data_IF_502491069834
#
_entry.id   IF_502491069834
#
_cell.length_a   1.000
_cell.length_b   1.000
_cell.length_c   1.000
_cell.angle_alpha   90.00
_cell.angle_beta   90.00
_cell.angle_gamma   90.00
#
_symmetry.space_group_name_H-M   'P 1'
#
loop_
_entity.id
_entity.type
_entity.pdbx_description
1 polymer ?
#
# COMPACT_ATOMS: atom_id res chain seq x y z
N UNK A 1 20.48 18.25 -21.19
CA UNK A 1 20.33 19.76 -21.25
C UNK A 1 21.58 20.25 -20.61
N UNK A 2 22.27 21.10 -21.51
CA UNK A 2 23.41 21.72 -21.70
C UNK A 2 23.56 22.90 -21.07
N UNK A 3 23.50 23.26 -19.31
CA UNK A 3 23.54 24.55 -19.27
C UNK A 3 24.85 25.36 -19.17
N UNK A 4 25.49 26.23 -19.64
CA UNK A 4 26.62 27.04 -18.69
C UNK A 4 26.42 27.09 -17.75
N UNK A 5 28.04 27.62 -17.86
CA UNK A 5 28.62 27.37 -16.29
C UNK A 5 28.32 28.40 -15.25
N UNK A 6 28.25 27.78 -14.61
CA UNK A 6 27.55 29.39 -12.94
C UNK A 6 25.79 29.49 -13.12
N UNK A 7 25.36 29.14 -14.34
CA UNK A 7 23.88 28.88 -14.42
C UNK A 7 22.54 27.59 -13.62
N UNK A 8 21.83 27.73 -13.08
CA UNK A 8 20.81 26.99 -12.30
C UNK A 8 19.59 27.35 -12.75
N UNK A 9 18.42 26.60 -12.95
CA UNK A 9 16.98 26.29 -13.56
C UNK A 9 16.13 26.71 -12.25
N UNK A 10 15.77 27.52 -12.82
CA UNK A 10 14.35 27.66 -11.44
C UNK A 10 13.16 27.11 -11.92
N UNK A 11 12.73 25.64 -11.06
CA UNK A 11 11.25 25.40 -11.17
C UNK A 11 10.31 26.31 -11.00
N UNK A 12 9.10 26.62 -11.92
CA UNK A 12 7.87 27.09 -11.27
C UNK A 12 6.78 26.45 -11.49
N UNK A 13 7.07 24.86 -11.37
CA UNK A 13 5.90 23.87 -10.99
C UNK A 13 6.84 22.99 -10.03
N UNK A 14 6.05 22.18 -9.38
CA UNK A 14 7.17 21.01 -8.94
C UNK A 14 7.41 20.39 -9.65
N UNK A 15 8.56 19.51 -9.38
CA UNK A 15 9.28 18.55 -10.19
C UNK A 15 8.63 17.15 -9.85
N UNK A 16 8.35 15.92 -10.55
CA UNK A 16 8.06 15.14 -10.40
C UNK A 16 9.02 14.17 -9.94
N UNK A 17 8.72 13.43 -8.57
CA UNK A 17 10.09 12.68 -7.69
C UNK A 17 10.27 13.58 -6.46
N UNK A 18 10.02 14.84 -6.66
CA UNK A 18 10.45 15.57 -5.53
C UNK A 18 9.29 15.41 -4.20
N UNK A 19 9.74 15.79 -3.11
CA UNK A 19 9.28 16.05 -1.83
C UNK A 19 7.95 16.85 -1.71
N UNK A 20 8.21 18.13 -2.86
CA UNK A 20 7.66 19.33 -3.00
C UNK A 20 6.35 18.70 -3.61
N UNK A 21 6.53 18.45 -4.55
CA UNK A 21 6.02 17.76 -5.81
C UNK A 21 4.69 16.85 -5.00
N UNK A 22 5.06 15.94 -4.03
CA UNK A 22 4.11 15.08 -3.64
C UNK A 22 3.24 15.95 -2.81
N UNK A 23 3.67 16.97 -2.06
CA UNK A 23 3.39 17.98 -0.95
C UNK A 23 2.15 18.56 -1.86
N UNK A 24 2.71 19.44 -2.83
CA UNK A 24 1.55 20.42 -3.48
C UNK A 24 0.35 19.60 -4.33
N UNK A 25 0.60 18.27 -4.53
CA UNK A 25 -0.47 16.97 -4.87
C UNK A 25 -1.34 16.82 -3.98
N UNK A 26 -0.92 16.94 -2.86
CA UNK A 26 -1.95 16.32 -1.31
C UNK A 26 -2.84 17.67 -1.22
N UNK A 27 -2.11 19.03 -1.26
CA UNK A 27 -2.93 20.06 -0.92
C UNK A 27 -3.97 20.41 -1.64
N UNK A 28 -3.60 20.23 -3.24
CA UNK A 28 -4.58 20.58 -4.10
C UNK A 28 -5.70 19.06 -3.73
N UNK A 29 -5.73 18.18 -3.75
CA UNK A 29 -6.22 16.93 -3.45
C UNK A 29 -6.95 17.14 -2.66
N UNK A 30 -6.80 17.61 -1.20
CA UNK A 30 -7.25 17.98 -0.08
C UNK A 30 -8.25 19.15 -0.59
N UNK A 31 -7.85 20.24 -1.08
CA UNK A 31 -9.14 21.31 -1.64
C UNK A 31 -9.87 21.01 -2.51
N UNK A 32 -10.06 19.74 -3.63
CA UNK A 32 -10.72 19.16 -4.20
C UNK A 32 -11.68 18.47 -3.64
N UNK A 33 -10.95 17.42 -2.44
CA UNK A 33 -11.67 17.00 -1.48
C UNK A 33 -12.94 17.61 -0.99
N UNK A 34 -12.39 18.38 -0.28
CA UNK A 34 -13.38 19.74 0.29
C UNK A 34 -14.38 20.40 -0.28
N UNK A 35 -13.96 20.95 -1.30
CA UNK A 35 -15.07 21.59 -2.56
C UNK A 35 -16.50 20.50 -2.44
N UNK A 36 -15.93 19.29 -2.80
CA UNK A 36 -16.75 17.75 -3.03
C UNK A 36 -17.69 17.63 -1.90
N UNK A 37 -16.96 18.12 -0.73
CA UNK A 37 -17.93 18.15 0.51
C UNK A 37 -16.68 16.76 1.45
N UNK A 38 -15.85 16.29 1.14
CA UNK A 38 -15.29 15.70 2.02
C UNK A 38 -14.53 16.27 3.08
N UNK A 39 -14.03 15.40 4.28
CA UNK A 39 -13.37 15.70 5.36
C UNK A 39 -12.49 14.96 5.73
N UNK A 40 -11.18 15.70 6.02
CA UNK A 40 -10.53 14.30 6.06
C UNK A 40 -10.42 13.56 7.58
N UNK A 41 -10.27 12.18 7.76
CA UNK A 41 -10.56 11.86 9.05
C UNK A 41 -8.81 12.14 10.03
N UNK A 42 -9.34 12.17 11.01
CA UNK A 42 -8.36 12.96 12.06
C UNK A 42 -7.42 11.74 12.51
N UNK A 43 -7.99 10.42 12.46
CA UNK A 43 -7.27 9.04 13.21
C UNK A 43 -6.45 8.55 11.54
N UNK A 44 -6.72 8.66 10.39
CA UNK A 44 -6.60 7.97 9.16
C UNK A 44 -6.29 9.59 8.09
N UNK A 45 -4.90 9.92 7.72
CA UNK A 45 -5.21 11.05 6.74
C UNK A 45 -5.14 10.31 5.20
N UNK A 46 -6.06 9.23 4.62
CA UNK A 46 -5.88 8.53 4.06
C UNK A 46 -7.48 8.39 3.30
N UNK A 47 -7.75 8.69 5.23
CA UNK A 47 -9.95 8.64 4.59
C UNK A 47 -10.36 9.56 4.68
N UNK A 48 -11.26 10.06 3.54
CA UNK A 48 -12.32 10.90 3.42
C UNK A 48 -14.00 10.36 3.72
N UNK A 49 -14.28 10.67 5.01
CA UNK A 49 -15.51 10.56 5.19
C UNK A 49 -16.28 11.62 4.85
N UNK A 50 -17.67 11.23 3.89
CA UNK A 50 -18.45 12.23 3.56
C UNK A 50 -20.27 11.87 4.36
N UNK A 51 -20.68 12.82 4.52
CA UNK A 51 -22.24 12.46 5.24
C UNK A 51 -22.82 13.86 4.67
N UNK A 52 -23.82 13.79 4.27
CA UNK A 52 -24.87 14.62 4.26
C UNK A 52 -26.56 14.23 3.91
N UNK A 53 -27.21 14.96 4.64
CA UNK A 53 -28.44 14.08 4.90
C UNK A 53 -28.38 13.01 5.61
N UNK A 54 -29.11 11.48 4.75
CA UNK A 54 -29.03 10.32 5.35
C UNK A 54 -27.95 9.38 4.21
N UNK A 55 -27.32 9.76 3.02
CA UNK A 55 -26.36 9.55 2.25
C UNK A 55 -25.18 9.59 3.17
N UNK A 56 -24.12 8.31 2.85
CA UNK A 56 -22.98 8.44 3.42
C UNK A 56 -21.84 8.19 2.07
N UNK A 57 -20.64 8.27 2.26
CA UNK A 57 -19.43 7.62 1.85
C UNK A 57 -18.13 7.94 2.22
N UNK A 58 -17.55 7.14 1.51
CA UNK A 58 -16.23 6.55 2.19
C UNK A 58 -15.39 6.75 1.09
N UNK A 59 -14.76 7.62 1.20
CA UNK A 59 -13.13 7.65 -0.02
C UNK A 59 -12.21 7.17 0.84
N UNK A 60 -11.23 6.47 0.12
CA UNK A 60 -9.89 6.07 0.58
C UNK A 60 -9.06 6.06 -0.24
N UNK A 61 -7.56 7.11 -0.07
CA UNK A 61 -7.13 7.20 -0.78
C UNK A 61 -5.60 7.47 -0.97
N UNK A 62 -4.78 6.45 -1.59
CA UNK A 62 -3.07 6.65 -1.39
C UNK A 62 -2.33 6.87 -2.76
N UNK A 63 -1.83 8.44 -2.74
CA UNK A 63 -1.62 9.17 -3.70
C UNK A 63 -2.22 8.94 -4.96
N UNK A 64 -2.34 8.24 -5.70
CA UNK A 64 -3.12 8.48 -7.04
C UNK A 64 -4.11 6.64 -7.22
N UNK A 65 -4.04 5.98 -6.17
CA UNK A 65 -4.79 4.35 -6.26
C UNK A 65 -6.00 5.25 -5.15
N UNK A 66 -7.56 4.76 -5.72
CA UNK A 66 -8.21 4.95 -4.16
C UNK A 66 -9.81 4.30 -4.59
N UNK A 67 -10.49 4.41 -3.59
CA UNK A 67 -11.93 3.38 -3.09
C UNK A 67 -12.94 4.40 -2.85
N UNK A 68 -13.59 3.96 -3.60
CA UNK A 68 -14.92 4.83 -2.66
C UNK A 68 -15.99 4.08 -2.88
N UNK A 69 -16.64 3.95 -1.49
CA UNK A 69 -17.68 3.18 -1.05
C UNK A 69 -19.03 4.40 -1.04
N UNK A 70 -20.14 4.19 -1.35
CA UNK A 70 -21.29 5.17 -0.54
C UNK A 70 -22.81 4.22 -0.40
N UNK A 71 -23.32 4.89 0.39
CA UNK A 71 -24.93 4.27 1.01
C UNK A 71 -25.68 3.84 -0.06
N UNK A 72 -25.57 4.31 -1.56
CA UNK A 72 -27.03 4.16 -2.89
C UNK A 72 -25.47 3.90 -4.15
N UNK A 73 -25.96 3.50 -5.34
CA UNK A 73 -25.24 3.91 -6.26
C UNK A 73 -25.52 5.25 -6.83
N UNK A 74 -26.44 5.49 -6.77
CA UNK A 74 -27.20 7.36 -6.91
C UNK A 74 -25.76 8.25 -6.31
N UNK A 75 -25.65 7.94 -4.96
CA UNK A 75 -25.16 9.10 -4.10
C UNK A 75 -23.59 8.64 -4.98
N UNK A 76 -22.76 7.69 -5.15
CA UNK A 76 -21.77 6.81 -5.58
C UNK A 76 -21.53 7.70 -6.96
N UNK A 77 -22.40 7.89 -7.65
CA UNK A 77 -22.89 8.32 -8.76
C UNK A 77 -22.32 10.08 -9.23
N UNK A 78 -23.48 10.32 -8.26
CA UNK A 78 -23.42 12.11 -8.17
C UNK A 78 -21.97 12.28 -7.81
N UNK A 79 -21.16 11.46 -6.67
CA UNK A 79 -19.86 11.82 -6.25
C UNK A 79 -18.78 12.47 -7.70
N UNK A 80 -19.06 10.36 -8.02
CA UNK A 80 -18.15 10.14 -9.10
C UNK A 80 -18.28 11.48 -10.37
N UNK A 81 -19.17 11.87 -10.58
CA UNK A 81 -19.73 12.61 -11.30
C UNK A 81 -18.95 14.41 -10.81
N UNK A 82 -18.78 14.73 -9.67
CA UNK A 82 -18.26 15.60 -9.29
C UNK A 82 -16.97 15.97 -9.22
N UNK A 83 -16.14 14.89 -8.78
CA UNK A 83 -14.90 14.57 -8.97
C UNK A 83 -14.35 14.21 -10.14
N UNK A 84 -14.93 14.20 -11.37
CA UNK A 84 -14.62 14.12 -12.62
C UNK A 84 -14.49 15.17 -12.97
N UNK A 85 -15.28 16.41 -12.46
CA UNK A 85 -15.26 17.95 -12.90
C UNK A 85 -13.74 18.41 -12.47
N UNK A 86 -13.11 18.21 -11.50
CA UNK A 86 -12.06 18.74 -10.72
C UNK A 86 -10.38 17.79 -11.15
N UNK A 87 -10.68 16.38 -11.18
CA UNK A 87 -10.19 15.39 -11.02
C UNK A 87 -10.05 14.37 -12.59
N UNK A 88 -9.16 13.96 -13.47
CA UNK A 88 -9.18 12.78 -14.23
C UNK A 88 -8.69 11.74 -13.63
N UNK A 89 -10.06 10.97 -13.32
CA UNK A 89 -10.41 9.53 -12.91
C UNK A 89 -10.71 8.86 -13.33
N UNK A 90 -9.66 7.91 -13.57
CA UNK A 90 -10.05 6.17 -14.71
C UNK A 90 -10.97 5.68 -13.05
N UNK A 91 -12.60 5.21 -13.29
CA UNK A 91 -13.24 4.10 -12.35
C UNK A 91 -13.21 2.83 -12.78
N UNK A 92 -12.70 1.78 -11.94
CA UNK A 92 -13.40 0.23 -12.56
C UNK A 92 -14.49 0.17 -11.60
N UNK A 93 -15.02 -0.56 -12.17
CA UNK A 93 -16.38 -1.52 -11.11
C UNK A 93 -15.63 -2.66 -10.14
N UNK A 94 -14.83 -3.34 -10.73
CA UNK A 94 -14.42 -4.28 -10.25
C UNK A 94 -12.87 -3.81 -9.40
N UNK A 95 -12.53 -4.86 -8.57
CA UNK A 95 -11.33 -4.28 -7.47
C UNK A 95 -10.60 -5.35 -7.67
N UNK A 96 -9.43 -5.44 -9.01
CA UNK A 96 -8.56 -6.38 -9.09
C UNK A 96 -7.04 -5.92 -8.17
N UNK A 97 -7.17 -4.84 -7.61
CA UNK A 97 -6.18 -5.15 -6.30
C UNK A 97 -5.81 -3.91 -6.02
N UNK A 98 -5.04 -3.57 -4.75
CA UNK A 98 -4.72 -2.12 -4.23
C UNK A 98 -3.78 -2.42 -3.98
N UNK A 99 -2.80 -1.00 -4.06
CA UNK A 99 -1.12 -0.98 -3.21
C UNK A 99 -0.47 -2.49 -3.73
N UNK A 100 -0.97 -3.19 -4.92
CA UNK A 100 -0.43 -4.41 -4.63
C UNK A 100 -0.50 -5.53 -4.29
N UNK A 101 -1.51 -4.92 -3.78
CA UNK A 101 -2.22 -7.10 -3.10
C UNK A 101 -3.57 -6.84 -4.46
N UNK A 102 -3.15 -7.99 -4.71
CA UNK A 102 -4.33 -8.51 -5.44
C UNK A 102 -5.55 -8.92 -5.07
N UNK A 103 -6.17 -8.46 -5.04
CA UNK A 103 -7.89 -9.28 -4.96
C UNK A 103 -8.66 -9.78 -5.63
N UNK A 104 -9.32 -10.78 -5.34
CA UNK A 104 -10.34 -11.70 -6.10
C UNK A 104 -11.71 -12.47 -5.47
N UNK A 105 -12.76 -11.99 -5.86
CA UNK A 105 -13.75 -12.18 -5.48
C UNK A 105 -14.54 -13.42 -5.45
N UNK A 106 -14.78 -14.13 -4.62
CA UNK A 106 -15.14 -15.69 -4.70
C UNK A 106 -16.61 -15.64 -3.91
N UNK A 107 -17.40 -16.96 -4.31
CA UNK A 107 -18.32 -16.88 -3.25
C UNK A 107 -18.59 -16.83 -2.21
N UNK A 108 -17.71 -17.17 -1.58
CA UNK A 108 -16.91 -17.52 -0.66
C UNK A 108 -16.84 -15.88 0.58
N UNK A 109 -16.30 -14.91 -0.32
CA UNK A 109 -15.77 -13.63 -0.17
C UNK A 109 -14.76 -13.46 -0.73
N UNK A 110 -13.84 -12.64 -0.24
CA UNK A 110 -12.66 -12.06 -1.33
C UNK A 110 -11.45 -12.44 -0.79
N UNK A 111 -10.39 -13.16 -1.96
CA UNK A 111 -8.99 -13.61 -1.84
C UNK A 111 -7.83 -12.39 -1.98
N UNK A 112 -7.14 -12.49 -0.60
CA UNK A 112 -6.30 -11.64 -1.15
C UNK A 112 -4.83 -12.49 -1.15
N UNK A 113 -4.05 -11.81 -2.25
CA UNK A 113 -2.42 -12.15 -2.53
C UNK A 113 -1.55 -11.52 -2.72
N UNK A 114 -0.18 -12.02 -2.81
CA UNK A 114 0.74 -11.15 -3.12
C UNK A 114 1.62 -11.93 -3.67
N UNK A 115 1.87 -12.66 -5.14
CA UNK A 115 2.79 -13.14 -5.60
C UNK A 115 3.61 -12.95 -6.16
N UNK A 116 3.93 -11.66 -6.97
CA UNK A 116 4.95 -10.67 -7.64
C UNK A 116 6.05 -10.14 -6.69
N UNK A 117 5.26 -9.79 -5.28
CA UNK A 117 6.25 -9.24 -4.03
C UNK A 117 6.84 -10.41 -4.03
N UNK A 118 6.42 -10.96 -3.22
CA UNK A 118 7.01 -13.10 -2.32
C UNK A 118 7.88 -13.32 -3.22
N UNK A 119 7.56 -13.16 -4.76
CA UNK A 119 8.59 -13.65 -5.84
C UNK A 119 9.77 -12.65 -5.72
N UNK A 120 9.59 -11.47 -5.92
CA UNK A 120 10.63 -10.08 -5.99
C UNK A 120 11.38 -10.52 -4.58
N UNK A 121 11.10 -10.54 -3.34
CA UNK A 121 11.99 -10.85 -2.68
C UNK A 121 12.43 -12.37 -2.35
N UNK A 122 11.96 -13.03 -2.86
CA UNK A 122 12.46 -14.85 -2.53
C UNK A 122 13.75 -14.57 -4.10
N UNK A 123 13.08 -13.89 -5.18
CA UNK A 123 14.39 -13.73 -5.93
C UNK A 123 15.94 -13.17 -5.54
N UNK A 124 15.62 -11.67 -4.97
CA UNK A 124 16.48 -11.19 -4.22
C UNK A 124 17.45 -11.82 -3.14
N UNK A 125 16.85 -13.40 -2.28
CA UNK A 125 17.49 -13.90 -2.22
C UNK A 125 18.30 -15.16 -2.36
N UNK A 126 19.73 -15.13 -2.17
CA UNK A 126 20.47 -16.21 -3.29
C UNK A 126 20.28 -17.32 -2.43
N UNK A 127 19.76 -17.75 -1.91
CA UNK A 127 19.53 -18.94 -1.30
C UNK A 127 18.35 -19.27 -2.34
N UNK A 128 17.99 -20.65 -2.57
CA UNK A 128 17.33 -21.43 -3.34
C UNK A 128 16.85 -22.23 -2.59
N UNK A 129 16.50 -22.51 -1.08
CA UNK A 129 16.33 -23.08 -0.64
C UNK A 129 14.54 -22.91 0.31
N UNK A 130 13.66 -23.73 0.24
CA UNK A 130 12.24 -23.42 0.97
C UNK A 130 12.54 -24.25 1.95
N UNK A 131 11.79 -23.83 2.98
CA UNK A 131 11.11 -23.62 4.28
C UNK A 131 9.80 -24.61 4.79
N UNK A 132 9.82 -25.10 5.75
CA UNK A 132 8.35 -25.72 6.39
C UNK A 132 7.93 -24.88 7.34
N UNK A 133 8.53 -24.19 8.16
CA UNK A 133 8.39 -23.58 9.32
C UNK A 133 8.71 -21.71 9.14
N UNK A 134 8.24 -21.14 9.76
CA UNK A 134 8.38 -19.75 9.71
C UNK A 134 9.70 -19.18 10.29
N UNK A 135 10.18 -19.70 11.09
CA UNK A 135 11.27 -19.99 12.09
C UNK A 135 11.79 -20.68 12.08
N UNK A 136 13.54 -20.89 12.27
CA UNK A 136 14.39 -22.23 12.20
C UNK A 136 13.79 -23.00 13.86
N UNK A 137 14.00 -24.27 13.70
CA UNK A 137 13.63 -25.04 14.99
C UNK A 137 14.52 -24.47 16.28
N UNK A 138 13.82 -24.08 17.33
CA UNK A 138 14.48 -23.62 18.48
C UNK A 138 15.01 -22.88 18.15
N UNK A 139 14.79 -21.20 17.30
CA UNK A 139 15.07 -20.07 17.09
C UNK A 139 15.06 -19.32 18.53
N UNK A 140 16.41 -18.95 19.44
CA UNK A 140 16.42 -17.97 20.35
C UNK A 140 17.41 -17.18 19.70
N UNK A 141 17.02 -15.80 19.00
CA UNK A 141 17.48 -14.83 19.17
C UNK A 141 17.73 -13.73 20.13
N UNK A 142 19.07 -13.17 20.17
CA UNK A 142 19.59 -12.05 21.41
C UNK A 142 20.45 -10.93 21.07
N UNK A 143 20.10 -10.23 21.22
CA UNK A 143 20.61 -9.30 21.21
C UNK A 143 21.80 -8.98 21.38
N UNK A 144 22.43 -9.15 20.47
CA UNK A 144 24.17 -8.89 20.81
C UNK A 144 24.62 -7.27 20.68
N UNK A 145 24.96 -6.37 21.66
CA UNK A 145 25.52 -4.97 21.46
C UNK A 145 27.03 -5.04 20.98
N UNK A 146 27.46 -6.15 20.98
CA UNK A 146 28.93 -6.34 19.92
C UNK A 146 28.72 -5.81 18.87
N UNK A 147 29.38 -4.97 18.40
CA UNK A 147 29.14 -3.75 17.04
C UNK A 147 29.56 -4.71 15.82
N UNK A 148 28.88 -5.43 15.56
CA UNK A 148 28.79 -6.26 13.78
C UNK A 148 27.72 -5.84 13.28
N UNK A 149 27.38 -4.33 12.53
CA UNK A 149 26.52 -3.55 11.77
C UNK A 149 26.73 -4.63 10.78
N UNK A 150 26.04 -5.59 10.08
CA UNK A 150 26.21 -5.59 8.58
C UNK A 150 25.13 -4.82 8.15
N UNK A 151 26.55 -4.79 6.66
CA UNK A 151 25.65 -4.10 5.78
C UNK A 151 24.88 -4.48 4.76
N UNK A 152 23.76 -4.94 5.65
CA UNK A 152 22.98 -5.73 4.58
C UNK A 152 21.64 -4.77 4.78
N UNK A 153 20.25 -5.79 3.63
CA UNK A 153 18.97 -4.54 3.64
C UNK A 153 18.28 -5.80 4.83
N UNK A 154 18.55 -5.96 5.97
CA UNK A 154 17.81 -6.11 7.04
C UNK A 154 16.55 -5.66 6.61
N UNK A 155 16.48 -4.27 7.33
CA UNK A 155 15.59 -3.71 7.50
C UNK A 155 14.32 -3.40 6.32
N UNK A 156 14.89 -3.18 4.97
CA UNK A 156 13.93 -3.42 3.97
C UNK A 156 13.27 -4.61 3.51
N UNK A 157 13.95 -5.95 4.12
CA UNK A 157 13.37 -6.93 4.07
C UNK A 157 12.04 -7.19 5.16
N UNK A 158 12.63 -6.73 5.99
CA UNK A 158 11.64 -6.89 7.42
C UNK A 158 10.18 -6.10 6.37
N UNK A 159 10.85 -4.73 6.26
CA UNK A 159 9.22 -3.85 5.45
C UNK A 159 8.26 -5.00 4.85
N UNK A 160 9.20 -5.25 4.08
CA UNK A 160 8.58 -5.84 2.65
C UNK A 160 7.69 -6.77 3.29
N UNK A 161 8.34 -7.82 4.55
CA UNK A 161 7.76 -8.84 4.87
C UNK A 161 6.50 -8.16 6.22
N UNK A 162 6.75 -7.13 6.55
CA UNK A 162 5.80 -6.61 7.68
C UNK A 162 4.16 -6.62 6.48
N UNK A 163 4.61 -5.75 5.44
CA UNK A 163 3.32 -5.51 4.23
C UNK A 163 2.67 -6.57 3.68
N UNK A 164 3.72 -7.71 3.62
CA UNK A 164 3.05 -9.20 3.25
C UNK A 164 2.12 -9.75 4.28
N UNK A 165 2.68 -10.02 5.58
CA UNK A 165 2.31 -10.03 6.76
C UNK A 165 0.79 -9.50 7.06
N UNK A 166 0.74 -8.29 6.67
CA UNK A 166 -0.13 -7.55 7.22
C UNK A 166 -1.60 -7.79 5.93
N UNK A 167 -1.26 -7.60 4.79
CA UNK A 167 -2.09 -7.74 3.16
C UNK A 167 -2.63 -9.43 3.34
N UNK A 168 -1.61 -9.76 2.86
CA UNK A 168 -1.97 -11.64 2.45
C UNK A 168 -1.21 -12.60 3.10
N UNK A 169 -0.89 -12.85 3.98
CA UNK A 169 0.12 -13.71 4.55
C UNK A 169 0.00 -13.93 6.44
N UNK A 170 -0.98 -13.42 7.23
CA UNK A 170 -0.96 -13.19 8.54
C UNK A 170 -0.30 -14.47 9.64
N UNK A 171 -0.01 -15.43 8.82
CA UNK A 171 0.65 -16.93 9.69
C UNK A 171 2.19 -16.31 9.63
N UNK A 172 2.61 -15.10 8.87
CA UNK A 172 3.93 -14.95 9.22
C UNK A 172 4.36 -13.96 9.84
N UNK A 173 3.29 -13.36 10.70
CA UNK A 173 2.91 -11.77 11.19
C UNK A 173 3.84 -12.15 12.94
N UNK A 174 3.89 -13.41 13.20
CA UNK A 174 4.49 -13.79 14.70
C UNK A 174 6.86 -13.65 14.13
N UNK A 175 6.63 -14.36 12.80
CA UNK A 175 7.97 -14.69 12.96
C UNK A 175 8.60 -12.96 12.54
N UNK A 176 7.75 -12.36 11.48
CA UNK A 176 8.37 -11.28 10.97
C UNK A 176 8.57 -10.19 12.18
N UNK A 177 7.36 -10.21 12.75
CA UNK A 177 7.27 -9.02 14.27
C UNK A 177 8.33 -9.36 15.67
N UNK A 178 8.70 -10.75 15.51
CA UNK A 178 9.95 -11.68 16.48
C UNK A 178 11.33 -10.53 15.51
N UNK A 179 11.47 -10.33 14.32
CA UNK A 179 12.67 -10.30 14.21
C UNK A 179 13.16 -9.37 13.67
N UNK A 180 11.79 -7.81 13.90
CA UNK A 180 12.08 -6.45 14.09
C UNK A 180 12.17 -5.87 14.79
N UNK A 181 12.30 -6.62 16.08
CA UNK A 181 13.04 -6.30 17.40
C UNK A 181 14.16 -6.20 17.19
N UNK A 182 15.06 -6.83 16.52
CA UNK A 182 16.73 -7.05 16.20
C UNK A 182 17.15 -5.77 14.95
N UNK A 183 16.28 -5.14 14.51
CA UNK A 183 16.83 -4.12 12.81
C UNK A 183 17.26 -3.41 13.41
N UNK A 184 17.99 -2.93 14.50
CA UNK A 184 19.36 -1.44 14.65
C UNK A 184 20.90 -2.66 14.64
N UNK A 185 20.45 -4.00 15.61
CA UNK A 185 21.93 -4.96 15.63
C UNK A 185 21.73 -5.96 15.35
N UNK A 186 21.68 -5.93 13.75
CA UNK A 186 21.39 -7.64 13.50
C UNK A 186 22.42 -8.38 13.14
N UNK A 187 22.23 -9.69 12.99
CA UNK A 187 23.50 -10.41 13.22
C UNK A 187 23.62 -10.93 12.20
N UNK A 188 24.71 -11.83 12.39
CA UNK A 188 24.35 -13.22 10.85
C UNK A 188 23.16 -14.52 11.15
N UNK A 189 22.49 -14.17 12.50
CA UNK A 189 22.26 -15.57 13.11
C UNK A 189 20.68 -15.00 12.80
N UNK A 190 20.51 -13.83 12.77
CA UNK A 190 18.83 -12.56 12.66
C UNK A 190 18.91 -12.92 10.94
N UNK A 191 19.95 -12.62 10.45
CA UNK A 191 19.95 -12.76 8.62
C UNK A 191 19.44 -14.46 8.34
N UNK A 192 20.24 -15.11 9.31
CA UNK A 192 20.19 -16.55 8.49
C UNK A 192 18.31 -16.90 8.99
N UNK A 193 18.12 -16.59 9.92
CA UNK A 193 16.09 -16.45 10.09
C UNK A 193 15.43 -15.76 9.34
N UNK A 194 15.56 -14.84 8.80
CA UNK A 194 15.16 -13.82 7.91
C UNK A 194 15.30 -14.55 6.53
N UNK A 195 16.16 -15.33 6.40
CA UNK A 195 16.30 -16.33 5.40
C UNK A 195 15.45 -17.29 4.78
N UNK A 196 15.25 -17.93 6.20
CA UNK A 196 14.36 -18.76 6.50
C UNK A 196 13.05 -18.52 6.50
N UNK A 197 12.55 -17.66 6.68
CA UNK A 197 11.08 -17.13 6.75
C UNK A 197 10.90 -16.79 5.30
N UNK A 198 11.77 -16.35 4.25
CA UNK A 198 11.59 -16.11 3.17
C UNK A 198 11.36 -17.44 2.42
N UNK A 199 12.63 -17.96 2.76
CA UNK A 199 12.20 -19.99 2.12
C UNK A 199 11.09 -20.24 2.69
N UNK A 200 10.47 -20.20 3.38
CA UNK A 200 9.30 -20.73 4.05
C UNK A 200 7.67 -20.04 3.12
N UNK A 201 8.09 -18.47 2.75
CA UNK A 201 7.21 -17.90 1.57
C UNK A 201 7.35 -18.51 0.06
N UNK A 202 8.50 -18.88 -0.18
CA UNK A 202 8.86 -19.59 -1.20
C UNK A 202 8.39 -21.02 -1.20
N UNK A 203 8.33 -21.79 -0.49
CA UNK A 203 7.82 -22.86 -0.81
C UNK A 203 6.68 -23.31 0.19
N UNK A 204 5.49 -22.27 0.35
CA UNK A 204 4.33 -22.09 0.63
C UNK A 204 3.04 -20.72 -0.01
N UNK A 205 2.31 -21.79 -1.15
CA UNK A 205 1.41 -20.65 -1.92
C UNK A 205 0.20 -20.77 -1.33
N UNK A 206 -0.41 -19.43 -0.34
CA UNK A 206 -1.82 -19.59 -0.22
C UNK A 206 -2.45 -18.12 0.09
N UNK A 207 -3.93 -18.29 -0.41
CA UNK A 207 -4.14 -16.99 -0.40
C UNK A 207 -5.52 -16.51 1.13
N UNK A 208 -5.15 -15.58 1.40
CA UNK A 208 -6.25 -15.54 2.60
C UNK A 208 -7.18 -14.92 1.99
N UNK A 209 -8.72 -15.67 2.72
CA UNK A 209 -9.95 -15.43 2.60
C UNK A 209 -10.83 -14.90 3.40
N UNK A 210 -10.83 -13.47 3.46
CA UNK A 210 -11.96 -12.62 4.05
C UNK A 210 -13.43 -12.79 3.58
N UNK A 211 -14.15 -13.54 4.71
CA UNK A 211 -15.55 -14.43 4.36
C UNK A 211 -16.44 -13.79 4.12
N UNK A 212 -17.54 -13.56 3.75
CA UNK A 212 -19.00 -12.68 3.87
C UNK A 212 -19.33 -13.19 5.52
N UNK A 213 -19.56 -12.57 5.98
CA UNK A 213 -20.62 -12.83 6.51
C UNK A 213 -22.17 -12.55 6.35
N UNK A 214 -23.12 -13.66 6.68
CA UNK A 214 -24.56 -13.84 5.99
C UNK A 214 -25.46 -12.54 6.29
N UNK A 215 -26.36 -13.03 5.08
CA UNK A 215 -26.95 -12.10 3.30
C UNK A 215 -27.43 -10.79 4.21
N UNK A 216 -27.53 -10.31 5.80
CA UNK A 216 -28.75 -9.49 6.07
C UNK A 216 -27.82 -7.93 6.27
N UNK A 217 -26.46 -8.00 5.67
CA UNK A 217 -25.86 -6.50 5.55
C UNK A 217 -26.12 -5.70 4.60
N UNK A 218 -26.51 -4.35 4.82
CA UNK A 218 -26.81 -3.74 3.65
C UNK A 218 -25.66 -3.66 2.57
N UNK A 219 -26.16 -3.92 0.99
CA UNK A 219 -25.00 -3.77 0.28
C UNK A 219 -24.49 -2.15 -0.06
N UNK A 220 -23.46 -1.93 0.46
CA UNK A 220 -22.60 -0.79 0.34
C UNK A 220 -22.66 -1.11 -1.55
N UNK A 221 -22.72 0.36 -2.37
CA UNK A 221 -22.25 0.58 -4.13
C UNK A 221 -19.90 0.59 -3.49
N UNK A 222 -19.68 -0.35 -4.13
CA UNK A 222 -17.55 0.36 -4.09
C UNK A 222 -17.79 0.32 -5.00
N UNK A 223 -16.82 0.96 -6.03
CA UNK A 223 -16.59 1.34 -6.96
C UNK A 223 -14.44 2.08 -6.77
N UNK A 224 -13.59 1.69 -8.63
CA UNK A 224 -12.74 2.19 -8.14
C UNK A 224 -12.05 3.32 -8.63
N UNK A 225 -11.18 3.74 -7.89
CA UNK A 225 -11.22 5.21 -8.72
C UNK A 225 -8.68 5.25 -8.73
N UNK A 226 -8.50 5.37 -10.37
CA UNK A 226 -7.29 5.52 -10.15
C UNK A 226 -7.28 6.91 -10.76
N UNK A 227 -6.71 7.85 -10.27
CA UNK A 227 -6.06 9.25 -10.81
C UNK A 227 -5.29 9.24 -11.71
N UNK A 228 -5.47 9.72 -12.87
CA UNK A 228 -4.72 9.55 -14.09
C UNK A 228 -3.92 10.62 -14.26
N UNK A 229 -2.23 10.74 -14.30
CA UNK A 229 -1.13 11.11 -14.22
C UNK A 229 -1.34 12.71 -14.80
N UNK A 230 -1.91 12.49 -16.25
CA UNK A 230 -2.53 13.31 -17.54
C UNK A 230 -2.36 14.85 -16.85
N UNK A 231 -3.19 15.22 -15.67
CA UNK A 231 -3.71 16.38 -15.19
C UNK A 231 -2.79 17.32 -13.77
N UNK A 232 -1.95 15.70 -13.26
CA UNK A 232 -0.64 16.04 -11.90
C UNK A 232 0.36 17.31 -13.06
N UNK A 233 0.11 17.31 -14.11
CA UNK A 233 1.28 17.67 -15.10
C UNK A 233 0.60 18.87 -15.41
N UNK A 234 -0.56 19.36 -15.38
CA UNK A 234 -0.91 20.70 -15.88
C UNK A 234 -0.93 21.79 -15.08
N UNK A 235 -1.15 21.33 -13.71
CA UNK A 235 -1.69 22.33 -12.65
C UNK A 235 -0.38 22.53 -11.92
N UNK A 236 0.14 21.19 -10.98
CA UNK A 236 0.88 21.52 -10.32
C UNK A 236 2.37 20.74 -10.44
N UNK A 237 2.78 19.96 -11.98
CA UNK A 237 3.91 19.22 -11.97
C UNK A 237 4.68 19.79 -13.66
N UNK A 238 5.78 20.33 -13.60
CA UNK A 238 6.73 20.78 -14.13
C UNK A 238 7.03 19.79 -14.92
N UNK A 239 6.73 19.67 -16.38
CA UNK A 239 7.54 18.74 -17.67
C UNK A 239 7.81 19.88 -18.87
#
# INVERSE_FOLDING_TARGET
MNLPKNQVLKFHKALYGTNQASQCWWIHLKEVLQNVGFTPNGEDASIYPFQKDRQHAILWINVDDGALTASSTENLLLIKNQLNTHLKIKWDTIVKGLVGVSNKETPEGFKFSQPDLIMKLANLNPSNMTSRSTLPKNCKLESNFSLNNMDNPYLKWIGILLYIAQASRPDIAYAVNYLSRFSLNTTQHHWNALENLIAYLRGTTYDVILRRKNEDSQQMSVTWMQIGEEKLVDRIMGI
#
